data_IF_895987374102
#
_entry.id   IF_895987374102
#
_cell.length_a   1.000
_cell.length_b   1.000
_cell.length_c   1.000
_cell.angle_alpha   90.00
_cell.angle_beta   90.00
_cell.angle_gamma   90.00
#
_symmetry.space_group_name_H-M   'P 1'
#
loop_
_entity.id
_entity.type
_entity.pdbx_description
1 polymer ?
#
# COMPACT_ATOMS: atom_id res chain seq x y z
N UNK A 1 7.14 3.15 6.23
CA UNK A 1 6.24 3.36 6.94
C UNK A 1 5.83 2.25 7.39
N UNK A 2 5.52 1.88 8.85
CA UNK A 2 4.82 0.64 9.21
C UNK A 2 3.06 0.66 9.62
N UNK A 3 2.87 -0.27 8.66
CA UNK A 3 0.70 -0.58 9.28
C UNK A 3 0.56 -1.79 10.08
N UNK A 4 0.22 -1.63 11.33
CA UNK A 4 -0.45 -3.04 11.64
C UNK A 4 -1.41 -2.91 11.50
N UNK A 5 -2.02 -4.30 11.11
CA UNK A 5 -3.25 -4.81 10.99
C UNK A 5 -3.67 -5.84 11.98
N UNK A 6 -4.93 -5.98 12.30
CA UNK A 6 -5.73 -7.13 12.99
C UNK A 6 -5.50 -8.12 12.17
N UNK A 7 -5.25 -9.31 12.49
CA UNK A 7 -5.93 -10.37 11.41
C UNK A 7 -6.19 -11.74 12.48
N UNK A 8 -7.06 -12.39 12.32
CA UNK A 8 -7.48 -13.29 13.11
C UNK A 8 -6.33 -14.85 13.15
N UNK A 9 -6.19 -15.36 14.03
CA UNK A 9 -5.43 -16.15 14.06
C UNK A 9 -5.71 -17.33 13.41
N UNK A 10 -6.65 -17.97 12.72
CA UNK A 10 -6.73 -18.75 11.57
C UNK A 10 -6.47 -18.55 10.50
N UNK A 11 -6.66 -17.13 10.23
CA UNK A 11 -6.22 -16.58 8.87
C UNK A 11 -4.89 -16.56 9.14
N UNK A 12 -3.98 -16.24 10.23
CA UNK A 12 -2.52 -15.46 10.03
C UNK A 12 -1.72 -17.24 9.94
N UNK A 13 -2.66 -18.41 10.31
CA UNK A 13 -2.10 -19.64 10.49
C UNK A 13 -2.30 -20.46 8.86
N UNK A 14 -3.11 -19.88 8.03
CA UNK A 14 -3.54 -20.11 6.74
C UNK A 14 -2.23 -19.34 6.19
N UNK A 15 -2.10 -17.67 6.28
CA UNK A 15 -0.98 -16.87 5.57
C UNK A 15 0.30 -17.65 5.89
N UNK A 16 0.92 -17.77 6.54
CA UNK A 16 2.21 -18.38 7.67
C UNK A 16 2.29 -19.66 6.88
N UNK A 17 1.15 -20.87 7.20
CA UNK A 17 1.86 -21.96 6.21
C UNK A 17 1.90 -21.67 4.45
N UNK A 18 1.17 -21.10 4.06
CA UNK A 18 1.46 -20.78 2.78
C UNK A 18 2.82 -19.91 2.27
N UNK A 19 3.18 -19.39 2.71
CA UNK A 19 4.74 -18.50 3.04
C UNK A 19 5.27 -19.55 3.26
N UNK A 20 5.62 -20.15 3.95
CA UNK A 20 6.49 -20.74 4.96
C UNK A 20 6.85 -22.11 3.26
N UNK A 21 5.62 -22.62 2.79
CA UNK A 21 6.07 -23.67 1.33
C UNK A 21 6.69 -22.82 0.38
N UNK A 22 6.24 -21.35 0.20
CA UNK A 22 6.95 -20.28 -0.82
C UNK A 22 8.34 -19.93 -0.46
N UNK A 23 9.18 -20.35 1.07
CA UNK A 23 9.93 -19.56 1.43
C UNK A 23 10.33 -18.17 1.76
N UNK A 24 9.12 -18.21 1.82
CA UNK A 24 8.61 -16.04 2.15
C UNK A 24 8.50 -15.63 3.44
N UNK A 25 8.46 -14.88 4.15
CA UNK A 25 7.99 -14.23 5.40
C UNK A 25 6.95 -13.75 5.30
N UNK A 26 5.62 -13.73 6.26
CA UNK A 26 3.74 -13.60 6.14
C UNK A 26 4.02 -12.17 5.84
N UNK A 27 4.91 -11.27 6.03
CA UNK A 27 4.81 -9.77 5.79
C UNK A 27 4.99 -9.68 4.21
N UNK A 28 5.75 -10.28 3.69
CA UNK A 28 6.18 -10.34 2.10
C UNK A 28 4.92 -11.00 1.34
N UNK A 29 4.71 -12.19 1.67
CA UNK A 29 3.61 -13.10 1.25
C UNK A 29 1.84 -11.74 1.41
N UNK A 30 1.72 -10.79 2.33
CA UNK A 30 1.27 -9.96 2.36
C UNK A 30 0.99 -8.92 1.65
N UNK A 31 2.06 -8.41 1.58
CA UNK A 31 2.66 -7.42 0.39
C UNK A 31 2.63 -7.70 -1.15
N UNK A 32 2.70 -9.16 -1.36
CA UNK A 32 2.16 -10.01 -2.39
C UNK A 32 0.93 -9.51 -2.97
N UNK A 33 0.21 -10.18 -1.98
CA UNK A 33 -1.43 -10.65 -2.02
C UNK A 33 -2.10 -9.53 -2.44
N UNK A 34 -1.63 -8.36 -1.72
CA UNK A 34 -2.18 -6.62 -1.80
C UNK A 34 -1.96 -6.19 -3.12
N UNK A 35 -0.35 -6.67 -3.33
CA UNK A 35 -0.07 -5.71 -5.05
C UNK A 35 -0.82 -6.26 -5.65
N UNK A 36 -1.31 -7.92 -5.91
CA UNK A 36 -2.40 -8.35 -6.77
C UNK A 36 -3.43 -8.40 -6.70
N UNK A 37 -3.97 -7.76 -5.97
CA UNK A 37 -5.39 -7.44 -5.22
C UNK A 37 -5.74 -6.07 -5.84
N UNK A 38 -4.78 -4.91 -5.82
CA UNK A 38 -4.35 -3.68 -6.36
C UNK A 38 -4.92 -3.70 -7.78
N UNK A 39 -3.65 -4.54 -8.59
CA UNK A 39 -4.10 -4.43 -9.96
C UNK A 39 -4.99 -5.20 -10.75
N UNK A 40 -6.14 -5.41 -10.01
CA UNK A 40 -7.28 -5.83 -10.70
C UNK A 40 -8.17 -4.40 -10.80
N UNK A 41 -8.73 -4.67 -12.24
CA UNK A 41 -9.49 -3.50 -12.66
C UNK A 41 -10.45 -2.65 -11.90
N UNK A 42 -11.60 -3.55 -11.28
CA UNK A 42 -12.43 -2.95 -10.13
C UNK A 42 -11.76 -2.39 -9.12
N UNK A 43 -10.25 -2.23 -8.63
CA UNK A 43 -9.71 -1.45 -7.76
C UNK A 43 -8.60 -0.40 -8.44
N UNK A 44 -9.09 -0.33 -9.69
CA UNK A 44 -7.86 0.71 -10.90
C UNK A 44 -9.17 2.00 -10.47
N UNK A 45 -10.25 2.27 -10.00
CA UNK A 45 -10.91 3.48 -10.43
C UNK A 45 -10.05 4.38 -9.22
N UNK A 46 -8.73 4.01 -8.77
CA UNK A 46 -7.60 4.59 -8.11
C UNK A 46 -7.10 6.15 -9.20
N UNK A 47 -7.34 5.95 -10.80
CA UNK A 47 -7.47 6.79 -11.30
C UNK A 47 -8.26 8.14 -11.42
N UNK A 48 -9.47 7.87 -10.66
CA UNK A 48 -10.13 8.62 -10.33
C UNK A 48 -10.35 9.47 -8.88
N UNK A 49 -9.64 9.13 -7.87
CA UNK A 49 -9.50 9.44 -7.01
C UNK A 49 -7.98 10.34 -6.64
N UNK A 50 -7.10 9.62 -7.38
CA UNK A 50 -5.69 10.14 -7.41
C UNK A 50 -5.91 10.88 -9.03
N UNK A 51 -6.80 11.26 -9.71
CA UNK A 51 -6.34 12.02 -10.97
C UNK A 51 -6.12 13.64 -10.16
N UNK A 52 -6.82 14.06 -8.89
CA UNK A 52 -6.70 15.12 -8.52
C UNK A 52 -5.07 15.49 -7.44
N UNK A 53 -4.79 14.65 -7.54
CA UNK A 53 -3.27 14.77 -6.89
C UNK A 53 -2.38 14.62 -8.15
N UNK A 54 -2.28 13.70 -9.17
CA UNK A 54 -2.08 14.04 -10.76
C UNK A 54 -1.81 15.31 -11.23
N UNK A 55 -3.03 15.67 -11.37
CA UNK A 55 -3.14 17.20 -11.90
C UNK A 55 -3.34 18.37 -11.29
N UNK A 56 -1.88 18.30 -10.10
CA UNK A 56 -1.71 19.42 -9.15
C UNK A 56 -0.53 20.01 -10.13
N UNK A 57 -0.45 21.39 -10.50
CA UNK A 57 0.51 22.11 -10.36
C UNK A 57 2.13 22.04 -9.73
N UNK A 58 1.55 21.40 -8.53
CA UNK A 58 2.99 21.88 -7.40
C UNK A 58 3.18 20.08 -7.01
N UNK A 59 4.50 19.48 -6.86
CA UNK A 59 4.98 18.16 -6.28
C UNK A 59 4.64 18.55 -4.59
N UNK A 60 4.73 17.56 -4.12
CA UNK A 60 4.58 17.14 -2.85
C UNK A 60 5.85 17.89 -2.19
N UNK A 61 7.01 17.63 -2.98
CA UNK A 61 8.64 18.36 -2.51
C UNK A 61 8.47 19.95 -2.49
N UNK A 62 7.85 20.41 -3.47
CA UNK A 62 7.65 22.23 -3.64
C UNK A 62 6.83 22.27 -2.38
N UNK A 63 5.66 21.85 -2.39
CA UNK A 63 4.96 22.00 -1.16
C UNK A 63 5.76 22.16 0.62
N UNK A 64 6.30 20.80 0.24
CA UNK A 64 7.05 20.51 1.78
C UNK A 64 8.41 21.90 2.05
N UNK A 65 9.29 22.16 0.71
CA UNK A 65 9.51 23.30 1.14
C UNK A 65 8.96 24.85 1.12
N UNK A 66 7.90 24.79 0.74
CA UNK A 66 6.94 26.47 0.57
C UNK A 66 6.89 26.41 1.99
N UNK A 67 6.07 25.41 2.79
CA UNK A 67 5.89 25.13 4.07
C UNK A 67 7.07 24.83 5.07
N UNK A 68 8.10 25.00 4.46
CA UNK A 68 9.55 25.03 5.65
C UNK A 68 9.83 26.56 5.04
N UNK A 69 9.56 27.25 4.33
CA UNK A 69 9.96 28.61 4.30
C UNK A 69 9.51 29.70 4.91
N UNK A 70 8.22 29.06 5.14
CA UNK A 70 6.77 29.94 6.21
C UNK A 70 7.07 30.06 7.43
N UNK A 71 8.52 30.54 8.38
CA UNK A 71 8.68 30.44 9.34
C UNK A 71 10.32 30.35 9.57
#
# INVERSE_FOLDING_TARGET
MTTSIDLPEADYALLDSACRQRGISPTEGLKQALRCWLAQPEHGSHAAVFGLWRDRDQSSLEIEQDLRGTW
#
